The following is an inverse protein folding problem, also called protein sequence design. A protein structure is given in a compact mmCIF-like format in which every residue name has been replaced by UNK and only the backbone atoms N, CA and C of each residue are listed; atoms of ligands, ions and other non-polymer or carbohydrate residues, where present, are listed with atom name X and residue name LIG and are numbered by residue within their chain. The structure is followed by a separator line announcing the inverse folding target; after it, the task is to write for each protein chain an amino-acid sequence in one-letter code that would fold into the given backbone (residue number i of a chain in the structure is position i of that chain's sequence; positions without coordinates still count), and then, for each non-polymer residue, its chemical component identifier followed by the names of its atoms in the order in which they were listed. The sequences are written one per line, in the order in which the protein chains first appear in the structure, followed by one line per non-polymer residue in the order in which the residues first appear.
data_IF_536038929383
#
_entry.id   IF_536038929383
#
_cell.length_a   1.000
_cell.length_b   1.000
_cell.length_c   1.000
_cell.angle_alpha   90.00
_cell.angle_beta   90.00
_cell.angle_gamma   90.00
#
_symmetry.space_group_name_H-M   'P 1'
#
loop_
_entity.id
_entity.type
_entity.pdbx_description
1 polymer ?
#
# COMPACT_ATOMS: atom_id res chain seq x y z
N UNK A 1 17.04 -10.34 -4.43
CA UNK A 1 16.63 -11.74 -4.10
C UNK A 1 15.18 -12.10 -4.49
N UNK A 2 13.62 -11.24 -4.27
CA UNK A 2 12.73 -11.36 -4.76
C UNK A 2 12.39 -11.26 -6.35
N UNK A 3 13.49 -10.47 -6.92
CA UNK A 3 13.34 -9.86 -8.55
C UNK A 3 14.36 -11.61 -9.35
N UNK A 4 14.82 -11.82 -7.90
CA UNK A 4 15.55 -12.75 -9.22
C UNK A 4 14.65 -14.56 -9.07
N UNK A 5 14.29 -14.87 -7.80
CA UNK A 5 13.43 -15.84 -7.36
C UNK A 5 11.73 -15.31 -8.59
N UNK A 6 11.23 -14.22 -8.78
CA UNK A 6 10.20 -13.91 -9.50
C UNK A 6 10.73 -13.91 -11.37
N UNK A 7 12.00 -13.79 -11.34
CA UNK A 7 12.60 -13.88 -12.56
C UNK A 7 12.71 -15.42 -13.28
N UNK A 8 12.90 -16.45 -11.98
CA UNK A 8 12.89 -17.72 -12.31
C UNK A 8 11.26 -18.02 -12.65
N UNK A 9 10.70 -17.78 -11.72
CA UNK A 9 9.26 -18.57 -11.89
C UNK A 9 8.76 -17.72 -13.07
N UNK A 10 9.03 -16.35 -13.49
CA UNK A 10 8.15 -16.03 -14.83
C UNK A 10 8.97 -16.88 -16.00
N UNK A 11 10.36 -17.22 -16.26
CA UNK A 11 11.04 -18.04 -16.87
C UNK A 11 10.11 -19.23 -17.35
N UNK A 12 9.84 -20.09 -16.09
CA UNK A 12 9.25 -21.39 -15.94
C UNK A 12 7.93 -21.15 -16.34
N UNK A 13 6.93 -20.18 -15.94
CA UNK A 13 5.45 -19.98 -16.75
C UNK A 13 5.68 -20.38 -17.58
N UNK A 14 6.22 -18.90 -18.53
CA UNK A 14 6.74 -19.07 -19.97
C UNK A 14 7.12 -20.14 -20.96
N UNK A 15 7.95 -21.17 -20.34
CA UNK A 15 8.60 -22.05 -20.49
C UNK A 15 7.10 -23.25 -20.96
N UNK A 16 6.09 -23.29 -20.05
CA UNK A 16 5.03 -24.13 -19.96
C UNK A 16 3.71 -23.66 -21.15
N UNK A 17 3.72 -22.41 -21.14
CA UNK A 17 2.95 -22.11 -21.97
C UNK A 17 3.25 -20.95 -23.05
N UNK A 18 4.08 -21.01 -24.23
CA UNK A 18 4.75 -20.19 -24.89
C UNK A 18 3.76 -18.75 -25.60
N UNK A 19 2.94 -19.55 -26.06
CA UNK A 19 1.84 -18.82 -26.77
C UNK A 19 0.72 -18.17 -26.01
N UNK A 20 0.29 -18.87 -25.21
CA UNK A 20 -0.91 -18.13 -24.51
C UNK A 20 -0.52 -17.41 -23.11
N UNK A 21 0.55 -17.45 -22.71
CA UNK A 21 1.18 -16.61 -21.49
C UNK A 21 1.57 -15.20 -22.02
N UNK A 22 1.33 -14.17 -20.62
CA UNK A 22 1.82 -12.89 -21.47
C UNK A 22 3.37 -12.84 -21.35
N UNK A 23 3.75 -11.61 -21.96
CA UNK A 23 4.87 -11.23 -22.32
C UNK A 23 6.19 -11.63 -20.71
N UNK A 24 7.32 -11.82 -21.28
CA UNK A 24 8.04 -12.58 -20.02
C UNK A 24 8.02 -10.76 -18.65
N UNK A 25 8.16 -9.90 -19.66
CA UNK A 25 8.60 -8.50 -18.31
C UNK A 25 6.92 -8.75 -17.74
N UNK A 26 5.57 -8.80 -18.68
CA UNK A 26 5.01 -8.63 -17.59
C UNK A 26 4.03 -9.92 -16.46
N UNK A 27 5.22 -10.95 -16.41
CA UNK A 27 5.10 -12.02 -15.69
C UNK A 27 5.56 -12.14 -14.30
N UNK A 28 6.68 -11.50 -14.72
CA UNK A 28 8.22 -10.81 -13.49
C UNK A 28 7.27 -9.84 -12.89
N UNK A 29 6.75 -8.29 -13.63
CA UNK A 29 6.69 -7.70 -12.99
C UNK A 29 5.32 -7.79 -11.78
N UNK A 30 4.24 -8.80 -12.26
CA UNK A 30 3.41 -9.52 -11.45
C UNK A 30 3.56 -9.99 -10.69
N UNK A 31 4.77 -10.93 -10.55
CA UNK A 31 5.25 -11.86 -9.96
C UNK A 31 5.82 -11.38 -8.48
N UNK A 32 6.67 -9.92 -8.89
CA UNK A 32 7.47 -9.05 -8.25
C UNK A 32 6.10 -8.53 -6.93
N UNK A 33 5.92 -7.77 -7.54
CA UNK A 33 3.91 -7.41 -6.30
C UNK A 33 3.76 -8.21 -5.80
N UNK A 34 3.66 -9.24 -5.96
CA UNK A 34 2.95 -10.87 -5.59
C UNK A 34 3.82 -11.54 -4.17
N UNK A 35 5.13 -11.71 -4.61
CA UNK A 35 6.00 -11.82 -3.85
C UNK A 35 6.26 -10.75 -2.18
N UNK A 36 6.51 -9.57 -3.23
CA UNK A 36 7.03 -8.45 -2.25
C UNK A 36 5.45 -8.28 -1.13
N UNK A 37 4.34 -8.22 -1.77
CA UNK A 37 2.96 -8.42 -0.69
C UNK A 37 2.87 -9.45 0.58
N UNK A 38 3.43 -11.26 -0.20
CA UNK A 38 3.13 -11.93 0.56
C UNK A 38 4.09 -12.03 1.05
N UNK A 39 5.94 -11.77 0.89
CA UNK A 39 6.61 -11.22 2.18
C UNK A 39 6.61 -10.04 3.19
N UNK A 40 5.87 -9.14 3.25
CA UNK A 40 5.36 -7.89 3.90
C UNK A 40 4.29 -8.71 4.72
N UNK A 41 2.83 -8.95 4.28
CA UNK A 41 2.47 -10.10 4.94
C UNK A 41 2.61 -10.93 5.96
N UNK A 42 3.33 -11.65 5.83
CA UNK A 42 3.99 -12.89 6.45
C UNK A 42 4.90 -12.12 7.64
N UNK A 43 5.95 -11.39 7.18
CA UNK A 43 6.83 -10.55 8.28
C UNK A 43 6.14 -9.65 9.47
N UNK A 44 4.77 -8.90 8.59
CA UNK A 44 4.43 -7.41 9.55
C UNK A 44 3.37 -8.64 10.40
N UNK A 45 2.60 -9.82 10.21
CA UNK A 45 2.30 -11.31 10.65
C UNK A 45 2.64 -11.58 11.63
N UNK A 46 4.29 -11.99 11.64
CA UNK A 46 4.85 -12.77 12.56
C UNK A 46 5.57 -11.69 13.40
N UNK A 47 5.45 -10.07 13.21
CA UNK A 47 5.49 -9.14 14.01
C UNK A 47 4.58 -9.06 15.04
N UNK A 48 3.20 -9.05 14.28
CA UNK A 48 2.21 -8.88 15.48
C UNK A 48 1.72 -10.22 15.94
N UNK A 49 2.19 -11.18 15.84
CA UNK A 49 1.92 -12.43 16.51
C UNK A 49 2.82 -12.55 18.32
N UNK A 50 4.60 -11.79 17.79
CA UNK A 50 5.06 -11.60 19.20
C UNK A 50 4.83 -10.69 20.02
N UNK A 51 4.03 -9.67 19.43
CA UNK A 51 3.51 -8.60 20.56
C UNK A 51 2.08 -9.05 21.15
N UNK A 52 1.46 -9.76 20.47
CA UNK A 52 0.44 -9.92 20.89
C UNK A 52 -1.03 -9.58 19.75
N UNK A 53 -0.78 -8.17 19.18
CA UNK A 53 -1.28 -7.35 18.34
C UNK A 53 -1.73 -8.39 17.09
N UNK A 54 -2.21 -9.13 16.98
CA UNK A 54 -1.95 -9.65 15.45
C UNK A 54 -3.23 -9.60 14.75
N UNK A 55 -4.21 -9.47 15.30
CA UNK A 55 -6.06 -8.41 15.02
C UNK A 55 -5.40 -7.22 14.39
N UNK A 56 -5.13 -5.84 14.90
CA UNK A 56 -4.97 -5.06 14.90
C UNK A 56 -4.25 -4.87 13.42
N UNK A 57 -2.80 -5.64 13.61
CA UNK A 57 -2.05 -5.60 12.74
C UNK A 57 -2.56 -6.08 11.61
N UNK A 58 -3.59 -7.45 11.31
CA UNK A 58 -4.50 -7.48 10.13
C UNK A 58 -5.13 -6.72 9.42
N UNK A 59 -6.46 -5.74 10.40
CA UNK A 59 -7.04 -5.05 9.93
C UNK A 59 -6.29 -3.87 9.46
N UNK A 60 -5.09 -3.30 10.31
CA UNK A 60 -3.80 -1.96 9.45
C UNK A 60 -3.36 -2.59 8.21
N UNK A 61 -2.96 -4.10 8.07
CA UNK A 61 -2.63 -4.65 7.39
C UNK A 61 -3.13 -4.31 5.85
N UNK A 62 -4.94 -4.47 5.95
CA UNK A 62 -5.67 -5.00 4.66
C UNK A 62 -6.28 -3.56 4.81
N UNK A 63 -6.86 -2.21 5.62
CA UNK A 63 -6.77 -0.85 5.55
C UNK A 63 -5.75 -0.16 4.71
N UNK A 64 -4.44 -0.53 4.90
CA UNK A 64 -2.89 0.19 3.83
C UNK A 64 -3.13 -0.03 3.12
N UNK A 65 -2.86 -1.45 2.53
CA UNK A 65 -3.25 -2.23 1.18
C UNK A 65 -4.94 -1.36 0.50
N UNK A 66 -5.68 -1.32 0.95
CA UNK A 66 -7.13 -0.70 0.31
C UNK A 66 -6.55 0.41 -0.33
N UNK A 67 -6.33 1.34 0.55
CA UNK A 67 -6.09 3.13 0.04
C UNK A 67 -5.22 2.97 -0.76
N UNK A 68 -3.81 2.46 -0.28
CA UNK A 68 -3.39 2.25 -1.14
C UNK A 68 -3.58 2.19 -2.64
N UNK A 69 -4.30 1.13 -2.75
CA UNK A 69 -4.72 0.61 -4.21
C UNK A 69 -5.64 1.79 -4.92
N UNK A 70 -6.29 2.39 -4.23
CA UNK A 70 -6.99 3.48 -4.96
C UNK A 70 -6.12 4.66 -4.52
N UNK A 71 -5.67 5.22 -3.42
CA UNK A 71 -5.11 6.31 -3.70
C UNK A 71 -3.16 6.81 -4.18
N UNK A 72 -3.11 5.65 -4.38
CA UNK A 72 -1.67 5.45 -5.00
C UNK A 72 -0.46 5.71 -3.66
N UNK A 73 0.68 6.30 -3.89
CA UNK A 73 1.38 7.38 -3.29
C UNK A 73 2.79 6.63 -3.33
N UNK A 74 4.06 7.22 -2.34
CA UNK A 74 4.96 7.09 -2.61
C UNK A 74 5.76 5.08 -2.41
N UNK A 75 6.60 4.51 -3.51
CA UNK A 75 6.80 3.42 -3.27
C UNK A 75 8.69 3.42 -3.41
N UNK A 76 9.24 3.04 -2.66
CA UNK A 76 10.22 2.68 -2.53
C UNK A 76 10.81 1.41 -4.45
N UNK A 77 12.19 1.86 -4.61
CA UNK A 77 12.76 1.40 -5.63
C UNK A 77 12.81 -0.23 -4.67
N UNK A 78 13.48 0.10 -3.57
CA UNK A 78 14.03 -1.58 -3.32
C UNK A 78 12.70 -2.15 -2.39
N UNK A 79 12.47 -3.84 -3.01
CA UNK A 79 11.16 -4.43 -2.35
C UNK A 79 11.71 -4.59 -1.35
N UNK A 80 12.63 -4.35 -0.15
CA UNK A 80 13.09 -4.75 0.88
C UNK A 80 13.41 -3.15 1.87
N UNK A 81 13.21 -2.46 1.35
CA UNK A 81 12.76 -1.08 1.98
C UNK A 81 11.26 -0.72 2.07
N UNK A 82 10.54 -0.76 0.68
CA UNK A 82 9.24 -1.47 0.68
C UNK A 82 8.51 -1.87 1.70
N UNK A 83 9.08 -3.55 1.91
CA UNK A 83 8.20 -4.40 2.80
C UNK A 83 8.49 -4.01 4.62
N UNK A 84 9.94 -3.59 4.82
CA UNK A 84 10.32 -3.02 6.18
C UNK A 84 9.12 -1.59 6.44
N UNK A 85 9.42 -0.28 6.01
CA UNK A 85 8.49 0.74 5.92
C UNK A 85 7.33 0.11 6.30
N UNK A 86 6.85 -0.37 5.05
CA UNK A 86 4.93 -0.96 5.06
C UNK A 86 4.88 -1.71 6.92
N UNK A 87 6.13 -2.70 7.30
CA UNK A 87 5.70 -3.60 8.31
C UNK A 87 6.26 -2.28 9.35
N UNK A 88 7.19 -1.76 9.64
CA UNK A 88 6.80 -0.71 10.63
C UNK A 88 5.72 -0.03 10.78
N UNK A 89 5.13 0.95 10.15
CA UNK A 89 4.19 1.35 9.51
C UNK A 89 2.92 0.98 10.53
N UNK A 90 2.40 -0.20 9.60
CA UNK A 90 1.20 -1.23 10.52
C UNK A 90 1.42 -1.33 11.83
N UNK A 91 2.73 -1.73 12.11
CA UNK A 91 3.03 -2.31 13.96
C UNK A 91 2.82 -0.93 14.59
N UNK A 92 3.60 -0.12 14.46
CA UNK A 92 3.24 0.98 15.20
C UNK A 92 2.33 1.63 15.03
N UNK A 93 1.36 1.41 13.88
CA UNK A 93 -0.28 1.59 14.51
C UNK A 93 -0.98 0.97 14.91
N UNK A 94 -0.86 -0.38 15.01
CA UNK A 94 -1.65 -1.54 15.61
C UNK A 94 -0.99 -1.47 17.01
N UNK A 95 0.04 -1.24 17.48
CA UNK A 95 0.37 -1.03 19.27
C UNK A 95 0.31 0.36 19.66
N UNK A 96 -0.29 1.61 18.79
CA UNK A 96 -0.55 2.68 19.22
C UNK A 96 -1.85 3.09 19.45
N UNK A 97 -1.85 3.53 20.94
CA UNK A 97 -3.12 4.32 21.62
C UNK A 97 -2.97 5.45 21.68
N UNK A 98 -4.33 6.37 20.82
CA UNK A 98 -4.60 7.43 20.71
C UNK A 98 -4.70 8.12 22.00
N UNK A 99 -4.42 9.49 22.16
CA UNK A 99 -5.83 10.50 23.34
C UNK A 99 -7.09 10.79 22.64
N UNK A 100 -7.81 10.52 23.78
CA UNK A 100 -9.68 10.80 22.95
C UNK A 100 -9.38 12.14 22.21
N UNK A 101 -10.27 11.80 20.62
CA UNK A 101 -10.62 12.29 19.85
C UNK A 101 -9.42 12.44 19.14
N UNK A 102 -8.27 11.93 19.21
CA UNK A 102 -7.20 12.34 18.07
C UNK A 102 -7.37 11.10 17.24
N UNK A 103 -8.47 9.83 16.72
CA UNK A 103 -8.96 9.31 15.90
C UNK A 103 -9.67 10.04 14.95
N UNK A 104 -10.58 11.09 15.58
CA UNK A 104 -11.36 11.91 14.54
C UNK A 104 -10.76 12.69 14.22
N UNK A 105 -9.81 13.86 14.88
CA UNK A 105 -8.72 14.97 13.84
C UNK A 105 -8.03 13.75 12.83
N UNK A 106 -7.26 13.05 13.37
CA UNK A 106 -6.12 12.60 12.08
C UNK A 106 -6.95 11.84 11.33
N UNK A 107 -8.47 11.19 10.99
CA UNK A 107 -9.38 10.62 10.16
C UNK A 107 -9.39 12.02 9.19
N UNK A 108 -10.22 13.51 9.66
CA UNK A 108 -10.48 14.47 9.33
C UNK A 108 -9.16 15.27 8.42
N UNK A 109 -8.20 15.01 9.08
CA UNK A 109 -7.02 15.77 8.20
C UNK A 109 -6.37 14.61 7.25
N UNK A 110 -6.27 13.45 7.34
CA UNK A 110 -6.50 12.25 5.90
C UNK A 110 -7.02 12.47 5.13
N UNK A 111 -8.50 12.72 5.36
CA UNK A 111 -9.78 12.94 4.43
C UNK A 111 -9.48 14.36 3.58
N UNK A 112 -8.89 14.98 4.19
CA UNK A 112 -8.81 16.36 3.12
C UNK A 112 -6.94 16.23 2.05
N UNK A 113 -6.27 15.57 3.12
CA UNK A 113 -5.36 15.04 2.35
C UNK A 113 -5.50 14.38 1.28
N UNK A 114 -6.12 13.24 1.67
CA UNK A 114 -6.85 12.27 -0.02
C UNK A 114 -7.85 13.22 -0.93
N UNK A 115 -8.53 14.60 -0.85
CA UNK A 115 -9.44 14.75 -1.07
C UNK A 115 -8.84 15.73 -2.63
N UNK A 116 -7.21 16.04 -1.51
CA UNK A 116 -6.34 17.09 -2.20
C UNK A 116 -5.50 16.31 -3.38
N UNK A 117 -5.18 15.55 -2.83
CA UNK A 117 -3.51 15.05 -3.24
C UNK A 117 -4.48 13.51 -3.90
N UNK A 118 -5.29 12.75 -3.79
CA UNK A 118 -5.17 11.27 -4.53
C UNK A 118 -5.85 11.73 -6.28
N UNK A 119 -5.98 10.41 -6.69
CA UNK A 119 -4.91 9.77 -6.90
C UNK A 119 -3.73 10.28 -7.38
N UNK A 120 -2.26 9.73 -6.05
CA UNK A 120 -0.72 10.07 -6.65
C UNK A 120 -0.01 8.94 -7.18
N UNK A 121 0.37 9.52 -8.02
CA UNK A 121 1.14 8.55 -9.41
C UNK A 121 0.82 6.79 -9.78
N UNK A 122 -0.53 6.90 -9.71
CA UNK A 122 -1.29 5.58 -10.29
C UNK A 122 -0.85 5.53 -11.53
N UNK A 123 -0.41 6.47 -12.38
CA UNK A 123 0.03 6.42 -13.78
C UNK A 123 1.10 5.10 -14.10
N UNK A 124 1.72 5.17 -12.63
CA UNK A 124 3.07 4.37 -12.49
C UNK A 124 2.99 3.07 -12.72
N UNK A 125 2.08 2.44 -11.64
CA UNK A 125 1.67 1.25 -11.23
C UNK A 125 0.33 0.84 -12.13
N UNK A 126 -0.71 1.29 -12.82
CA UNK A 126 -1.37 0.88 -13.36
C UNK A 126 -1.91 1.97 -15.09
N UNK A 127 -2.19 1.02 -15.50
CA UNK A 127 -3.09 1.69 -17.02
C UNK A 127 -4.32 2.16 -16.60
N UNK A 128 -4.75 2.62 -15.61
CA UNK A 128 -6.09 3.55 -15.41
C UNK A 128 -5.98 4.90 -16.53
N UNK A 129 -7.28 4.49 -17.60
CA UNK A 129 -7.06 6.23 -17.67
C UNK A 129 -7.49 7.41 -16.92
N UNK A 130 -7.46 8.18 -17.32
CA UNK A 130 -7.32 9.59 -16.41
C UNK A 130 -8.56 10.15 -15.82
N UNK A 131 -9.55 9.72 -16.85
CA UNK A 131 -11.00 9.71 -16.78
C UNK A 131 -12.02 9.15 -15.18
N UNK A 132 -11.19 8.05 -15.11
CA UNK A 132 -11.54 7.28 -13.94
C UNK A 132 -10.61 7.72 -12.32
N UNK A 133 -10.35 8.98 -12.55
CA UNK A 133 -9.13 9.46 -11.62
C UNK A 133 -10.16 9.78 -10.39
N UNK A 134 -11.26 10.79 -10.78
CA UNK A 134 -12.42 10.98 -10.14
C UNK A 134 -12.94 9.97 -8.90
N UNK A 135 -13.58 9.10 -9.55
CA UNK A 135 -13.73 7.89 -8.82
C UNK A 135 -12.81 7.58 -7.84
N UNK A 136 -11.84 7.30 -8.69
CA UNK A 136 -10.26 6.44 -7.01
C UNK A 136 -10.54 7.46 -6.01
N UNK A 137 -10.14 8.92 -6.51
CA UNK A 137 -10.57 9.94 -4.99
C UNK A 137 -11.87 9.53 -4.43
N UNK A 138 -12.88 9.57 -5.13
CA UNK A 138 -13.75 9.28 -4.38
C UNK A 138 -14.07 8.04 -3.37
N UNK A 139 -13.90 6.95 -4.07
CA UNK A 139 -13.47 5.92 -3.27
C UNK A 139 -12.05 5.68 -2.32
N UNK A 140 -11.01 6.60 -2.58
CA UNK A 140 -10.15 6.41 -1.08
C UNK A 140 -10.47 7.54 -0.34
N UNK A 141 -11.27 8.44 -0.84
CA UNK A 141 -11.84 9.52 0.29
C UNK A 141 -13.34 8.52 1.26
N UNK A 142 -13.78 7.96 0.57
CA UNK A 142 -15.11 6.85 1.23
C UNK A 142 -14.12 6.07 2.09
N UNK A 143 -13.11 5.46 1.74
CA UNK A 143 -12.31 4.50 2.24
C UNK A 143 -11.88 4.95 4.04
N UNK A 144 -11.44 6.42 3.72
CA UNK A 144 -10.45 7.28 5.08
C UNK A 144 -11.80 7.45 5.84
N UNK A 145 -12.63 7.78 5.26
CA UNK A 145 -14.14 9.02 5.99
C UNK A 145 -14.89 7.28 6.75
N UNK A 146 -15.25 6.32 5.96
CA UNK A 146 -15.74 5.30 6.90
C UNK A 146 -15.51 5.38 8.15
N UNK A 147 -13.83 5.85 8.42
CA UNK A 147 -13.26 5.70 10.14
C UNK A 147 -14.05 6.47 11.20
N UNK A 148 -14.70 7.85 10.59
CA UNK A 148 -15.74 7.89 11.26
C UNK A 148 -16.87 7.77 12.05
N UNK A 149 -17.02 6.26 11.48
CA UNK A 149 -18.10 5.83 12.27
C UNK A 149 -17.43 4.75 12.84
N UNK A 150 -16.41 4.07 12.49
CA UNK A 150 -15.44 2.63 12.90
C UNK A 150 -14.69 3.45 14.62
N UNK A 151 -14.13 4.89 14.08
CA UNK A 151 -13.41 5.22 15.50
C UNK A 151 -11.98 4.29 15.95
N UNK A 152 -11.70 3.75 14.92
CA UNK A 152 -10.56 2.71 15.27
C UNK A 152 -9.21 3.57 15.08
N UNK A 153 -8.53 3.89 16.20
CA UNK A 153 -7.13 4.13 16.54
C UNK A 153 -5.82 3.90 15.01
N UNK A 154 -6.18 2.84 15.17
CA UNK A 154 -5.21 1.54 13.99
C UNK A 154 -5.75 2.28 12.72
N UNK A 155 -6.46 2.17 12.33
CA UNK A 155 -7.33 2.94 11.33
C UNK A 155 -6.89 4.28 10.46
N UNK A 156 -7.30 5.33 11.96
CA UNK A 156 -6.85 7.04 11.86
C UNK A 156 -5.04 6.97 11.84
N UNK A 157 -4.19 5.93 12.26
CA UNK A 157 -2.91 6.12 12.27
C UNK A 157 -2.68 5.65 10.90
N UNK A 158 -2.93 4.41 10.45
CA UNK A 158 -2.74 4.02 8.97
C UNK A 158 -3.22 5.32 7.56
N UNK A 159 -4.26 5.62 7.94
CA UNK A 159 -4.83 6.45 7.13
C UNK A 159 -4.12 8.15 7.04
N UNK A 160 -3.30 8.06 8.01
CA UNK A 160 -3.00 9.58 8.19
C UNK A 160 -1.63 9.56 7.73
N UNK A 161 -0.41 8.11 7.84
CA UNK A 161 0.54 7.98 7.38
C UNK A 161 0.28 7.94 5.90
N UNK A 162 -0.12 6.84 5.64
CA UNK A 162 -0.42 6.51 3.83
C UNK A 162 -0.78 7.99 3.07
N UNK A 163 -1.58 9.05 3.62
CA UNK A 163 -2.34 10.19 3.18
C UNK A 163 -1.22 11.25 2.75
N UNK A 164 -0.26 11.26 3.96
CA UNK A 164 1.03 11.55 3.82
C UNK A 164 2.01 11.22 2.93
N UNK A 165 2.01 10.14 2.50
CA UNK A 165 2.98 9.70 1.86
C UNK A 165 2.27 9.72 0.24
N UNK A 166 1.33 10.65 -0.04
CA UNK A 166 0.53 11.08 -1.53
C UNK A 166 1.62 12.48 -1.66
N UNK A 167 1.68 12.90 -0.72
CA UNK A 167 2.66 14.42 -0.94
C UNK A 167 4.01 14.30 -1.28
N UNK A 168 4.69 13.55 -0.58
CA UNK A 168 5.93 13.21 -0.61
C UNK A 168 6.39 13.56 -2.02
N UNK A 169 7.89 14.48 -2.69
CA UNK A 169 8.10 14.98 -3.29
C UNK A 169 8.59 13.77 -4.08
N UNK A 170 8.58 13.22 -5.74
CA UNK A 170 9.27 12.15 -6.67
C UNK A 170 10.70 13.13 -6.51
N UNK A 171 11.84 12.49 -6.27
CA UNK A 171 13.03 13.22 -6.68
C UNK A 171 13.38 13.04 -8.38
N UNK A 172 12.79 13.69 -8.63
CA UNK A 172 12.79 13.94 -10.09
C UNK A 172 14.53 13.53 -10.99
N UNK A 173 15.49 13.19 -10.46
CA UNK A 173 16.77 12.64 -10.27
C UNK A 173 17.29 11.28 -11.27
N UNK A 174 16.36 11.26 -12.33
CA UNK A 174 17.04 10.39 -13.09
C UNK A 174 15.96 10.27 -14.62
N UNK A 175 16.05 11.77 -15.63
CA UNK A 175 15.96 11.59 -16.36
C UNK A 175 16.52 12.25 -17.35
N UNK A 176 18.30 11.25 -17.42
CA UNK A 176 18.70 11.27 -18.55
C UNK A 176 19.35 10.08 -19.00
#
# INVERSE_FOLDING_TARGET
MIETIAQRIAIYIKSLDPDHTASLDVLRYGLIICLNFLSTLLFTLAIGMVLGETTDVIYGMIAFMVLRAFSGGFHFKSSILCTISTALIVVAAAISTLPANWSIILTGISSILVLLYAPSRIERQSNIPRRFYPYLKLISFGIVAFNFLIQSDVLAMIFFIQSVTLILPYERRWAN
#
